data_IF_676176110267
#
_entry.id   IF_676176110267
#
_cell.length_a   1.000
_cell.length_b   1.000
_cell.length_c   1.000
_cell.angle_alpha   90.00
_cell.angle_beta   90.00
_cell.angle_gamma   90.00
#
_symmetry.space_group_name_H-M   'P 1'
#
loop_
_entity.id
_entity.type
_entity.pdbx_description
1 polymer ?
#
# COMPACT_ATOMS: atom_id res chain seq x y z
N UNK A 1 -8.89 21.82 -17.75
CA UNK A 1 -10.06 21.07 -17.25
C UNK A 1 -9.12 19.34 -18.35
N UNK A 2 -8.87 18.64 -18.08
CA UNK A 2 -8.78 17.11 -18.91
C UNK A 2 -10.46 17.03 -19.74
N UNK A 3 -10.32 16.22 -20.53
CA UNK A 3 -11.57 15.82 -20.89
C UNK A 3 -12.35 14.43 -20.61
N UNK A 4 -13.69 14.58 -20.05
CA UNK A 4 -13.68 13.72 -19.05
C UNK A 4 -13.71 12.14 -19.49
N UNK A 5 -12.97 11.84 -20.30
CA UNK A 5 -12.52 10.21 -20.54
C UNK A 5 -11.04 9.98 -20.13
N UNK A 6 -10.61 11.17 -20.24
CA UNK A 6 -8.87 11.46 -19.91
C UNK A 6 -8.79 11.01 -18.35
N UNK A 7 -9.63 12.02 -18.01
CA UNK A 7 -9.96 12.22 -16.27
C UNK A 7 -10.08 10.67 -15.56
N UNK A 8 -11.03 10.27 -15.99
CA UNK A 8 -11.68 8.70 -15.51
C UNK A 8 -10.34 7.50 -16.05
N UNK A 9 -9.85 7.62 -16.65
CA UNK A 9 -8.32 6.83 -17.15
C UNK A 9 -7.29 7.08 -16.12
N UNK A 10 -7.08 8.80 -15.77
CA UNK A 10 -5.93 8.90 -14.60
C UNK A 10 -6.54 8.25 -13.20
N UNK A 11 -7.93 8.41 -13.18
CA UNK A 11 -8.46 8.01 -11.66
C UNK A 11 -8.09 6.20 -11.26
N UNK A 12 -8.69 5.61 -12.77
CA UNK A 12 -8.37 4.22 -12.32
C UNK A 12 -6.76 3.75 -12.48
N UNK A 13 -5.76 4.47 -13.13
CA UNK A 13 -4.50 4.34 -12.65
C UNK A 13 -3.86 4.33 -11.67
N UNK A 14 -4.70 5.79 -10.92
CA UNK A 14 -4.42 5.97 -9.25
C UNK A 14 -4.96 4.84 -8.45
N UNK A 15 -6.19 4.83 -8.84
CA UNK A 15 -6.98 3.40 -8.32
C UNK A 15 -6.46 2.19 -8.08
N UNK A 16 -5.49 1.71 -9.47
CA UNK A 16 -4.57 0.18 -9.47
C UNK A 16 -3.40 0.34 -8.39
N UNK A 17 -2.73 1.63 -8.43
CA UNK A 17 -1.92 1.94 -7.47
C UNK A 17 -2.40 1.40 -5.74
N UNK A 18 -3.45 2.11 -5.70
CA UNK A 18 -4.49 1.60 -4.23
C UNK A 18 -4.79 0.26 -4.02
N UNK A 19 -4.96 -0.32 -5.07
CA UNK A 19 -5.10 -1.92 -5.05
C UNK A 19 -4.03 -2.61 -4.95
N UNK A 20 -2.74 -2.48 -5.48
CA UNK A 20 -1.61 -2.67 -5.35
C UNK A 20 -0.92 -3.31 -4.35
N UNK A 21 -1.64 -1.69 -3.66
CA UNK A 21 -0.71 -1.00 -2.46
C UNK A 21 -1.32 -2.20 -0.85
N UNK A 22 -3.02 -2.35 -1.29
CA UNK A 22 -4.23 -3.24 -0.42
C UNK A 22 -3.40 -4.18 -1.11
N UNK A 23 -3.56 -5.28 -1.64
CA UNK A 23 -3.22 -6.84 -1.97
C UNK A 23 -1.60 -6.90 -1.33
N UNK A 24 -1.06 -5.96 -1.38
CA UNK A 24 0.59 -6.13 -0.52
C UNK A 24 0.06 -6.29 1.14
N UNK A 25 -0.94 -5.10 1.47
CA UNK A 25 -0.82 -5.00 2.70
C UNK A 25 -1.49 -6.26 3.62
N UNK A 26 -2.76 -6.58 2.72
CA UNK A 26 -3.37 -7.39 3.56
C UNK A 26 -2.97 -8.85 3.38
N UNK A 27 -2.74 -9.57 2.06
CA UNK A 27 -2.47 -10.64 1.50
C UNK A 27 -0.81 -11.17 1.99
N UNK A 28 -0.09 -10.10 3.02
CA UNK A 28 0.79 -10.81 3.61
C UNK A 28 0.37 -11.18 4.88
N UNK A 29 -0.57 -10.28 5.13
CA UNK A 29 -1.44 -11.52 6.70
C UNK A 29 -1.72 -12.44 6.46
N UNK A 30 -2.52 -12.63 5.33
CA UNK A 30 -3.24 -13.72 5.11
C UNK A 30 -2.27 -15.27 4.65
N UNK A 31 -0.82 -14.68 4.12
CA UNK A 31 -0.17 -15.66 4.34
C UNK A 31 0.91 -15.84 5.15
N UNK A 32 0.31 -15.17 6.99
CA UNK A 32 2.21 -15.04 7.80
C UNK A 32 2.58 -16.35 7.76
N UNK A 33 1.15 -17.67 8.22
CA UNK A 33 1.76 -18.57 9.12
C UNK A 33 2.88 -19.47 7.57
N UNK A 34 2.59 -19.35 6.15
CA UNK A 34 3.35 -19.86 5.22
C UNK A 34 4.79 -19.37 5.05
N UNK A 35 4.71 -18.19 5.27
CA UNK A 35 6.42 -17.14 5.30
C UNK A 35 6.69 -17.57 6.23
N UNK A 36 6.47 -17.82 7.41
CA UNK A 36 7.28 -18.02 8.91
C UNK A 36 7.45 -19.37 8.77
N UNK A 37 6.74 -20.56 8.08
CA UNK A 37 7.26 -21.53 7.70
C UNK A 37 8.54 -21.75 7.16
N UNK A 38 8.22 -20.73 5.88
CA UNK A 38 9.36 -21.20 4.77
C UNK A 38 10.09 -19.99 5.23
N UNK A 39 10.22 -19.47 6.07
CA UNK A 39 11.62 -18.90 6.63
C UNK A 39 12.32 -19.39 8.01
N UNK A 40 11.44 -20.36 8.40
CA UNK A 40 12.11 -21.35 9.63
C UNK A 40 11.99 -20.28 10.91
N UNK A 41 10.85 -19.66 11.09
CA UNK A 41 10.44 -18.65 12.50
C UNK A 41 9.05 -18.45 12.98
N UNK A 42 8.64 -18.73 14.03
CA UNK A 42 7.59 -18.69 14.92
C UNK A 42 6.78 -17.71 13.90
N UNK A 43 5.64 -18.11 14.46
CA UNK A 43 4.50 -16.71 13.31
C UNK A 43 4.70 -15.61 14.54
N UNK A 44 4.60 -15.80 15.76
CA UNK A 44 4.87 -14.40 16.10
C UNK A 44 6.60 -13.29 15.85
N UNK A 45 7.31 -14.34 15.30
CA UNK A 45 8.63 -13.32 15.09
C UNK A 45 8.25 -12.76 13.39
N UNK A 46 7.49 -14.05 12.65
CA UNK A 46 7.46 -13.24 11.46
C UNK A 46 6.25 -11.88 11.14
N UNK A 47 5.31 -12.31 12.41
CA UNK A 47 4.94 -10.83 12.44
C UNK A 47 5.10 -9.34 12.40
N UNK A 48 6.44 -9.28 12.97
CA UNK A 48 7.63 -8.26 12.64
C UNK A 48 7.73 -8.06 11.30
N UNK A 49 7.71 -8.68 10.50
CA UNK A 49 7.47 -8.36 9.16
C UNK A 49 6.06 -7.36 8.07
N UNK A 50 5.19 -7.63 9.10
CA UNK A 50 4.40 -6.49 8.93
C UNK A 50 4.74 -5.60 9.82
N UNK A 51 5.15 -5.04 11.24
CA UNK A 51 5.21 -4.08 11.47
C UNK A 51 6.46 -3.07 10.98
N UNK A 52 7.66 -4.20 10.32
CA UNK A 52 8.57 -3.65 9.68
C UNK A 52 8.39 -2.66 7.83
N UNK A 53 6.62 -3.12 7.41
CA UNK A 53 6.42 -2.45 6.26
C UNK A 53 5.60 -1.23 7.00
N UNK A 54 4.88 -1.19 8.20
CA UNK A 54 4.24 -0.51 8.94
C UNK A 54 5.05 0.91 9.23
N UNK A 55 6.41 0.87 9.79
CA UNK A 55 7.59 1.31 10.15
C UNK A 55 8.11 2.23 8.67
N UNK A 56 8.12 1.08 7.35
CA UNK A 56 7.77 2.26 6.27
C UNK A 56 7.69 2.69 6.23
N UNK A 57 5.75 3.21 6.25
CA UNK A 57 4.70 3.65 6.21
C UNK A 57 5.14 4.69 6.46
N UNK A 58 4.99 4.99 8.25
CA UNK A 58 5.18 6.03 8.59
C UNK A 58 6.87 6.69 8.76
N UNK A 59 7.24 6.27 8.46
CA UNK A 59 8.50 7.13 7.87
C UNK A 59 9.26 7.68 6.94
N UNK A 60 8.77 6.66 6.01
CA UNK A 60 8.85 7.41 4.62
C UNK A 60 7.75 7.83 3.99
N UNK A 61 6.60 8.39 4.36
CA UNK A 61 5.88 9.51 3.83
C UNK A 61 5.96 10.43 4.17
N UNK A 62 6.66 11.21 5.06
CA UNK A 62 6.89 12.26 5.39
C UNK A 62 8.27 12.70 4.97
N UNK A 63 9.23 12.29 4.59
CA UNK A 63 10.00 11.98 3.89
C UNK A 63 10.51 11.98 2.73
N UNK A 64 9.42 11.54 2.04
CA UNK A 64 9.29 11.28 0.61
C UNK A 64 8.39 12.89 0.17
N UNK A 65 7.37 12.77 1.16
CA UNK A 65 6.93 14.14 0.74
C UNK A 65 7.76 15.29 1.10
N UNK A 66 8.74 15.92 2.03
CA UNK A 66 9.86 16.45 2.18
C UNK A 66 10.87 16.84 0.97
N UNK A 67 11.14 15.33 0.39
CA UNK A 67 12.24 14.95 -0.74
C UNK A 67 11.54 15.36 -1.75
N UNK A 68 10.27 14.85 -2.03
CA UNK A 68 9.53 15.05 -3.41
C UNK A 68 9.10 16.56 -3.89
N UNK A 69 8.87 16.94 -2.74
CA UNK A 69 8.39 18.21 -2.73
C UNK A 69 7.82 19.30 -3.84
N UNK A 70 9.48 19.73 -4.62
CA UNK A 70 9.52 20.32 -5.88
C UNK A 70 9.75 19.02 -7.27
N UNK A 71 9.41 17.87 -6.93
CA UNK A 71 9.01 17.32 -8.21
C UNK A 71 8.00 17.42 -9.20
N UNK A 72 7.64 17.07 -10.21
CA UNK A 72 6.68 16.43 -10.87
C UNK A 72 5.72 15.36 -10.38
N UNK A 73 4.55 15.63 -9.86
CA UNK A 73 3.49 14.60 -9.58
C UNK A 73 3.81 13.15 -10.11
N UNK A 74 3.27 13.43 -11.61
CA UNK A 74 3.58 12.38 -12.33
C UNK A 74 5.04 11.06 -12.04
N UNK A 75 5.82 11.80 -12.25
CA UNK A 75 7.33 11.40 -11.79
C UNK A 75 7.60 10.90 -10.41
N UNK A 76 7.17 11.47 -9.35
CA UNK A 76 6.99 10.80 -8.23
C UNK A 76 6.11 9.48 -8.15
N UNK A 77 4.87 9.70 -8.33
CA UNK A 77 3.99 8.30 -8.70
C UNK A 77 4.97 7.85 -9.04
N UNK A 78 5.25 7.51 -10.67
CA UNK A 78 6.21 6.34 -11.15
C UNK A 78 7.77 6.53 -10.11
N UNK A 79 7.73 7.06 -9.51
CA UNK A 79 9.13 7.16 -8.90
C UNK A 79 8.64 5.63 -7.26
N UNK A 80 7.87 5.98 -6.82
CA UNK A 80 6.76 5.40 -5.57
C UNK A 80 6.63 4.25 -5.80
N UNK A 81 5.96 3.80 -6.85
CA UNK A 81 5.63 2.19 -7.48
C UNK A 81 6.45 1.58 -8.16
N UNK A 82 8.35 2.30 -8.56
CA UNK A 82 9.37 1.56 -8.93
C UNK A 82 9.74 1.25 -7.37
N UNK A 83 10.02 2.15 -6.46
CA UNK A 83 10.36 1.65 -5.29
C UNK A 83 9.46 0.46 -4.31
N UNK A 84 7.67 0.44 -4.54
CA UNK A 84 7.64 -0.58 -4.29
C UNK A 84 7.57 -1.86 -4.86
N UNK A 85 7.91 -1.70 -6.06
CA UNK A 85 7.92 -2.53 -6.92
C UNK A 85 9.21 -3.75 -7.30
N UNK A 86 10.41 -2.77 -6.55
CA UNK A 86 12.15 -3.67 -6.24
C UNK A 86 11.65 -4.32 -4.49
N UNK A 87 11.06 -3.06 -3.72
CA UNK A 87 10.61 -3.56 -2.41
C UNK A 87 10.30 -5.08 -2.17
N UNK A 88 9.00 -5.13 -3.34
CA UNK A 88 8.13 -6.51 -3.24
C UNK A 88 8.89 -7.85 -4.29
N UNK A 89 9.41 -7.20 -4.94
CA UNK A 89 10.35 -7.92 -5.70
C UNK A 89 11.51 -8.89 -4.89
N UNK A 90 11.95 -7.78 -4.42
CA UNK A 90 13.32 -8.35 -3.57
C UNK A 90 12.80 -9.11 -1.94
N UNK A 91 11.47 -9.19 -1.60
CA UNK A 91 10.46 -9.70 -0.88
C UNK A 91 10.58 -11.24 -1.11
N UNK A 92 9.79 -11.21 -2.00
CA UNK A 92 9.52 -12.37 -3.73
C UNK A 92 10.73 -13.54 -2.97
N UNK A 93 11.92 -12.74 -3.49
CA UNK A 93 13.09 -13.53 -3.36
C UNK A 93 14.07 -13.79 -2.22
N UNK A 94 13.40 -13.06 -0.85
CA UNK A 94 14.23 -12.85 0.35
C UNK A 94 14.07 -14.32 0.59
N UNK A 95 16.19 -14.53 1.18
CA UNK A 95 17.03 -15.52 1.62
C UNK A 95 16.43 -16.09 3.06
N UNK A 96 16.14 -14.88 3.86
CA UNK A 96 16.16 -15.33 5.37
C UNK A 96 15.48 -14.40 5.60
N UNK A 97 14.76 -14.29 7.10
CA UNK A 97 14.03 -13.31 8.09
C UNK A 97 14.71 -11.99 7.80
N UNK A 98 15.78 -11.93 7.78
CA UNK A 98 16.63 -10.45 8.16
C UNK A 98 16.05 -9.80 7.06
N UNK A 99 16.78 -10.35 5.75
CA UNK A 99 16.35 -9.67 4.65
C UNK A 99 14.56 -9.34 4.37
N UNK A 100 14.09 -10.25 4.27
CA UNK A 100 12.67 -9.90 4.36
C UNK A 100 11.84 -8.76 5.30
N UNK A 101 12.78 -8.22 6.41
CA UNK A 101 12.25 -7.57 7.49
C UNK A 101 12.57 -5.98 6.56
N UNK A 102 14.53 -6.33 6.04
CA UNK A 102 14.31 -5.03 5.53
C UNK A 102 14.11 -4.60 4.15
N UNK A 103 12.99 -5.81 3.65
CA UNK A 103 12.74 -5.21 1.92
C UNK A 103 11.37 -5.35 2.21
N UNK A 104 11.03 -5.20 3.73
CA UNK A 104 9.29 -5.16 3.71
C UNK A 104 9.28 -3.46 4.48
N UNK A 105 10.15 -3.21 5.11
CA UNK A 105 10.50 -2.02 5.56
C UNK A 105 10.50 -1.00 4.04
N UNK A 106 11.64 -1.33 3.24
CA UNK A 106 11.72 -1.05 2.08
C UNK A 106 10.38 -0.92 0.93
N UNK A 107 9.62 -1.74 0.80
CA UNK A 107 8.61 -1.68 0.33
C UNK A 107 7.69 -0.83 1.24
N UNK A 108 7.96 -0.46 2.22
CA UNK A 108 6.72 0.22 2.76
C UNK A 108 6.39 1.72 2.84
N UNK A 109 7.97 1.91 2.38
CA UNK A 109 8.69 3.82 2.72
C UNK A 109 7.63 4.46 1.36
N UNK A 110 6.89 4.10 0.41
CA UNK A 110 6.19 4.91 -0.90
C UNK A 110 5.21 5.40 -0.81
N UNK A 111 4.49 3.81 0.06
CA UNK A 111 3.13 3.31 0.29
C UNK A 111 2.64 4.73 0.56
N UNK A 112 2.17 5.93 2.04
CA UNK A 112 1.86 6.65 2.22
C UNK A 112 1.68 8.19 1.10
N UNK A 113 3.29 7.97 0.41
CA UNK A 113 3.37 9.27 0.19
C UNK A 113 2.98 9.17 -1.29
N UNK A 114 2.40 7.86 -1.66
CA UNK A 114 1.74 7.50 -3.01
C UNK A 114 0.26 8.56 -2.99
N UNK A 115 -0.04 7.69 -1.81
CA UNK A 115 -1.85 8.48 -1.19
C UNK A 115 -1.56 9.66 -1.32
N UNK A 116 -0.98 10.58 -1.15
CA UNK A 116 -0.94 11.78 -0.76
C UNK A 116 -0.85 12.51 -2.37
N UNK A 117 0.30 11.94 -3.13
CA UNK A 117 0.38 12.37 -4.23
C UNK A 117 -0.32 12.39 -4.95
N UNK A 118 -1.56 10.86 -4.90
CA UNK A 118 -3.14 10.62 -5.76
C UNK A 118 -3.74 11.77 -5.50
N UNK A 119 -4.12 11.92 -4.18
CA UNK A 119 -5.08 12.05 -3.83
C UNK A 119 -4.90 13.77 -4.84
N UNK A 120 -3.76 13.97 -4.14
CA UNK A 120 -3.29 15.82 -4.59
C UNK A 120 -3.82 15.95 -6.43
N UNK A 121 -3.34 14.93 -7.40
CA UNK A 121 -3.68 14.63 -8.60
C UNK A 121 -5.01 14.60 -8.88
N UNK A 122 -5.53 13.36 -8.39
CA UNK A 122 -7.07 13.46 -8.32
C UNK A 122 -8.01 14.48 -8.27
N UNK A 123 -7.55 15.36 -7.11
CA UNK A 123 -7.73 16.59 -6.85
C UNK A 123 -7.80 17.66 -7.56
N UNK A 124 -6.83 17.67 -8.35
CA UNK A 124 -6.77 18.27 -9.27
C UNK A 124 -7.24 18.65 -10.65
N UNK A 125 -7.65 17.01 -10.77
CA UNK A 125 -8.66 16.83 -12.23
C UNK A 125 -9.93 17.32 -11.96
N UNK A 126 -10.86 17.60 -10.56
CA UNK A 126 -11.64 17.70 -11.06
C UNK A 126 -12.52 19.34 -10.47
N UNK A 127 -13.47 19.80 -10.06
CA UNK A 127 -14.48 20.42 -9.82
C UNK A 127 -14.01 20.80 -8.44
N UNK A 128 -13.82 21.70 -7.36
CA UNK A 128 -14.01 21.66 -5.95
C UNK A 128 -15.04 20.66 -5.10
N UNK A 129 -16.19 20.80 -5.93
CA UNK A 129 -17.56 20.06 -5.56
C UNK A 129 -17.21 18.48 -5.54
N UNK A 130 -16.49 17.89 -6.46
CA UNK A 130 -16.17 16.78 -6.43
C UNK A 130 -15.37 16.16 -6.06
N UNK A 131 -13.96 16.66 -5.49
CA UNK A 131 -12.52 16.25 -5.17
C UNK A 131 -12.69 15.50 -4.26
N UNK A 132 -14.00 15.30 -3.55
CA UNK A 132 -13.98 14.09 -2.62
C UNK A 132 -14.47 13.02 -3.28
N UNK A 133 -14.93 12.54 -3.53
CA UNK A 133 -15.35 12.02 -4.93
C UNK A 133 -14.37 11.38 -5.89
N UNK A 134 -13.44 12.33 -5.89
CA UNK A 134 -12.19 11.86 -7.43
C UNK A 134 -10.80 11.28 -6.05
N UNK A 135 -10.80 11.40 -4.76
CA UNK A 135 -10.38 10.93 -3.93
C UNK A 135 -10.49 9.81 -3.43
N UNK A 136 -12.10 9.24 -3.36
CA UNK A 136 -12.81 8.38 -2.62
C UNK A 136 -12.60 7.57 -3.55
N UNK A 137 -12.65 7.84 -5.21
CA UNK A 137 -12.46 6.61 -6.08
C UNK A 137 -10.73 5.74 -6.33
N UNK A 138 -10.01 6.71 -5.60
CA UNK A 138 -8.42 5.91 -5.60
C UNK A 138 -8.73 5.01 -4.29
N UNK A 139 -9.53 5.56 -3.48
CA UNK A 139 -9.54 4.59 -1.76
C UNK A 139 -10.28 3.46 -2.25
N UNK A 140 -10.91 3.54 -3.18
CA UNK A 140 -11.96 2.49 -3.61
C UNK A 140 -10.82 1.03 -4.28
N UNK A 141 -10.27 1.73 -4.58
CA UNK A 141 -9.21 0.37 -5.49
C UNK A 141 -8.79 -0.29 -3.87
N UNK A 142 -8.32 0.42 -3.26
CA UNK A 142 -7.86 -0.46 -1.70
C UNK A 142 -9.09 -1.58 -1.23
N UNK A 143 -10.43 -0.44 -1.28
CA UNK A 143 -11.79 -2.27 -1.13
C UNK A 143 -11.80 -2.78 -1.94
N UNK A 144 -12.03 -2.76 -3.07
CA UNK A 144 -11.44 -3.78 -4.55
C UNK A 144 -10.23 -4.84 -4.43
N UNK A 145 -9.53 -4.44 -3.44
CA UNK A 145 -8.23 -4.96 -3.34
C UNK A 145 -8.72 -6.18 -2.01
N UNK A 146 -8.89 -5.52 -1.17
CA UNK A 146 -9.33 -6.87 -0.28
C UNK A 146 -11.07 -7.38 -0.35
N UNK A 147 -11.24 -7.10 -1.17
CA UNK A 147 -12.62 -8.30 -1.46
C UNK A 147 -12.35 -8.90 -2.70
N UNK A 148 -11.27 -8.85 -3.68
CA UNK A 148 -11.32 -9.62 -4.59
C UNK A 148 -9.12 -10.01 -4.70
N UNK A 149 -8.91 -8.66 -4.60
CA UNK A 149 -7.17 -8.89 -4.81
C UNK A 149 -6.51 -9.85 -4.23
N UNK A 150 -6.99 -9.85 -2.52
CA UNK A 150 -6.74 -10.79 -1.55
C UNK A 150 -6.76 -12.18 -1.62
N UNK A 151 -7.93 -12.60 -2.01
CA UNK A 151 -8.58 -13.54 -2.29
C UNK A 151 -7.88 -14.17 -3.37
N UNK A 152 -7.44 -13.51 -4.71
CA UNK A 152 -6.83 -14.28 -5.31
C UNK A 152 -5.48 -14.23 -5.20
N UNK A 153 -4.71 -13.06 -4.79
CA UNK A 153 -3.43 -13.50 -4.13
C UNK A 153 -3.06 -14.46 -3.42
N UNK A 154 -3.82 -14.96 -2.17
CA UNK A 154 -4.19 -15.55 -1.35
C UNK A 154 -3.96 -17.20 -2.05
N UNK A 155 -4.99 -17.68 -3.19
CA UNK A 155 -5.49 -18.63 -3.63
C UNK A 155 -4.14 -19.10 -5.04
N UNK A 156 -3.37 -17.96 -5.43
CA UNK A 156 -2.18 -18.65 -5.69
C UNK A 156 -0.82 -18.54 -4.86
N UNK A 157 -0.33 -17.87 -3.86
CA UNK A 157 0.50 -18.24 -2.82
C UNK A 157 0.21 -19.38 -2.39
N UNK A 158 -1.19 -20.14 -2.29
CA UNK A 158 -1.31 -21.51 -1.56
C UNK A 158 -0.90 -22.65 -2.72
N UNK A 159 -1.16 -22.29 -4.18
CA UNK A 159 -0.84 -23.40 -5.69
C UNK A 159 0.76 -23.27 -5.33
N UNK A 160 1.55 -21.96 -5.36
CA UNK A 160 2.74 -21.92 -6.19
C UNK A 160 3.38 -21.28 -4.91
N UNK A 161 3.07 -20.95 -3.59
CA UNK A 161 4.04 -20.77 -2.27
C UNK A 161 3.97 -19.18 -2.07
N UNK A 162 3.96 -19.05 -1.02
CA UNK A 162 3.74 -17.24 -0.27
C UNK A 162 4.64 -16.42 -1.20
N UNK A 163 5.49 -16.76 -1.95
CA UNK A 163 7.22 -15.69 -2.70
C UNK A 163 5.67 -15.26 -3.63
N UNK A 164 4.69 -15.86 -4.26
CA UNK A 164 3.90 -15.53 -5.04
C UNK A 164 3.17 -14.23 -4.80
N UNK A 165 2.99 -13.96 -3.55
CA UNK A 165 2.15 -12.78 -2.62
C UNK A 165 3.46 -11.35 -3.02
N UNK A 166 3.77 -11.55 -2.95
CA UNK A 166 4.67 -10.68 -3.38
C UNK A 166 5.07 -10.60 -4.62
N UNK A 167 5.32 -11.60 -5.59
CA UNK A 167 5.71 -11.26 -6.96
C UNK A 167 4.50 -10.26 -7.37
N UNK A 168 3.40 -11.20 -7.35
CA UNK A 168 2.68 -10.56 -8.38
C UNK A 168 1.76 -8.86 -7.88
N UNK A 169 2.28 -8.54 -6.84
CA UNK A 169 1.90 -7.43 -6.27
C UNK A 169 3.35 -6.46 -6.98
N UNK A 170 4.42 -7.46 -6.72
CA UNK A 170 5.52 -6.07 -8.13
C UNK A 170 5.42 -6.16 -9.60
N UNK A 171 4.19 -6.93 -9.98
CA UNK A 171 4.12 -7.11 -11.53
C UNK A 171 2.82 -5.81 -11.58
N UNK A 172 1.54 -5.99 -10.46
CA UNK A 172 0.43 -4.42 -10.52
C UNK A 172 1.39 -3.39 -10.10
N UNK A 173 2.85 -3.52 -9.73
CA UNK A 173 3.09 -1.84 -9.30
C UNK A 173 3.97 -1.60 -10.81
N UNK A 174 4.39 -2.46 -11.09
CA UNK A 174 4.60 -2.11 -12.85
C UNK A 174 3.93 -1.59 -14.03
N UNK A 175 2.29 -2.25 -13.19
CA UNK A 175 1.23 -2.17 -14.15
C UNK A 175 0.67 -0.55 -14.09
N UNK A 176 0.88 -0.17 -12.88
CA UNK A 176 0.75 1.41 -12.02
C UNK A 176 1.73 2.32 -12.95
N UNK A 177 2.82 1.58 -12.69
CA UNK A 177 3.85 2.39 -13.65
C UNK A 177 3.22 3.13 -14.68
N UNK A 178 2.98 2.00 -15.86
CA UNK A 178 2.67 2.09 -16.79
C UNK A 178 1.69 2.86 -17.55
N UNK A 179 0.30 2.49 -16.50
CA UNK A 179 -0.94 3.05 -16.47
C UNK A 179 -0.77 4.60 -16.20
N UNK A 180 -0.04 4.85 -15.31
CA UNK A 180 0.37 6.23 -14.89
C UNK A 180 1.38 7.56 -15.59
N UNK A 181 2.38 6.49 -16.34
CA UNK A 181 3.04 7.42 -18.05
C UNK A 181 2.61 7.25 -18.77
N UNK A 182 1.44 6.73 -18.78
CA UNK A 182 0.44 6.78 -20.09
C UNK A 182 -0.72 7.81 -20.30
N UNK A 183 -1.22 7.81 -19.14
CA UNK A 183 -2.44 8.09 -18.61
C UNK A 183 -1.86 9.90 -18.11
N UNK A 184 -1.28 9.93 -16.74
CA UNK A 184 -1.33 10.95 -15.80
C UNK A 184 -0.54 12.27 -16.98
N UNK A 185 -1.74 13.01 -16.01
CA UNK A 185 -0.67 14.90 -16.45
C UNK A 185 0.60 15.02 -16.43
N UNK A 186 1.09 15.72 -17.58
CA UNK A 186 2.42 16.08 -16.99
C UNK A 186 2.53 17.16 -16.76
N UNK A 187 1.59 17.74 -15.69
CA UNK A 187 2.14 19.10 -14.91
C UNK A 187 3.72 19.64 -14.78
N UNK A 188 3.61 20.75 -14.53
CA UNK A 188 5.15 21.11 -13.99
C UNK A 188 4.86 21.37 -12.66
N UNK A 189 6.31 21.32 -11.86
CA UNK A 189 6.53 20.90 -10.46
C UNK A 189 5.68 23.24 -9.88
N UNK A 190 4.40 22.79 -9.51
CA UNK A 190 4.54 23.78 -8.09
C UNK A 190 5.77 24.26 -7.72
N UNK A 191 5.87 25.59 -8.22
CA UNK A 191 7.17 26.43 -7.86
C UNK A 191 6.90 27.02 -6.19
N UNK A 192 5.86 26.97 -5.61
CA UNK A 192 5.48 27.55 -4.39
C UNK A 192 4.63 26.18 -3.54
N UNK A 193 5.44 24.67 -3.94
CA UNK A 193 5.40 23.45 -3.18
C UNK A 193 6.44 24.27 -1.96
N UNK A 194 5.57 24.03 -0.76
CA UNK A 194 6.56 23.87 0.35
C UNK A 194 5.80 23.46 1.36
N UNK A 195 6.93 22.03 1.52
CA UNK A 195 6.64 20.76 2.16
C UNK A 195 6.59 21.12 3.90
N UNK A 196 7.41 22.51 4.19
CA UNK A 196 7.10 23.43 5.43
C UNK A 196 5.70 24.02 6.12
N UNK A 197 5.06 24.09 4.88
CA UNK A 197 4.17 24.41 5.39
C UNK A 197 2.59 23.20 5.56
N UNK A 198 2.43 22.41 5.32
CA UNK A 198 2.59 21.11 5.31
C UNK A 198 2.58 20.29 7.11
N UNK A 199 3.70 20.18 6.71
CA UNK A 199 4.36 19.85 8.51
C UNK A 199 3.95 20.53 9.66
N UNK A 200 3.44 22.08 9.25
CA UNK A 200 3.37 23.22 9.95
C UNK A 200 1.55 22.44 11.13
N UNK A 201 1.10 21.30 10.10
CA UNK A 201 -0.57 21.04 10.33
C UNK A 201 -0.28 20.19 11.65
N UNK A 202 1.39 19.85 12.16
CA UNK A 202 1.63 18.43 12.99
C UNK A 202 1.91 19.37 14.49
N UNK A 203 1.60 20.93 14.48
CA UNK A 203 1.56 21.71 15.11
C UNK A 203 0.78 22.02 16.18
N UNK A 204 -0.58 21.13 15.62
CA UNK A 204 -1.95 21.34 16.30
C UNK A 204 -1.87 20.02 17.30
N UNK A 205 -2.17 20.36 18.44
CA UNK A 205 -2.61 19.27 19.23
C UNK A 205 -3.92 18.07 18.56
N UNK A 206 -4.80 19.30 18.24
CA UNK A 206 -6.15 18.18 17.65
C UNK A 206 -5.34 17.38 16.78
N UNK A 207 -4.48 17.70 16.00
CA UNK A 207 -4.06 16.65 14.63
C UNK A 207 -3.46 15.28 15.23
N UNK A 208 -2.90 15.69 16.72
CA UNK A 208 -2.17 14.74 17.48
C UNK A 208 -3.13 13.61 18.10
N UNK A 209 -4.55 14.15 18.63
CA UNK A 209 -5.57 13.58 19.51
C UNK A 209 -6.09 12.56 18.00
N UNK A 210 -6.48 12.93 16.77
CA UNK A 210 -6.72 12.26 15.22
C UNK A 210 -6.44 11.33 15.44
N UNK A 211 -5.04 11.46 15.17
CA UNK A 211 -3.81 10.60 14.48
C UNK A 211 -3.80 9.69 16.05
N UNK A 212 -3.91 9.93 17.10
CA UNK A 212 -4.02 8.80 17.83
C UNK A 212 -5.35 8.08 18.34
N UNK A 213 -6.19 8.41 17.91
CA UNK A 213 -7.33 8.02 17.87
C UNK A 213 -7.68 6.96 16.43
N UNK A 214 -7.13 7.15 15.65
CA UNK A 214 -6.69 6.46 14.56
C UNK A 214 -5.63 5.35 14.85
N UNK A 215 -4.81 5.84 15.56
CA UNK A 215 -3.34 4.58 15.53
C UNK A 215 -4.10 3.46 16.73
N UNK A 216 -5.02 4.03 17.61
CA UNK A 216 -5.44 3.02 18.34
C UNK A 216 -6.44 2.12 18.29
N UNK A 217 -7.67 3.07 16.98
CA UNK A 217 -8.35 1.84 16.58
C UNK A 217 -8.36 1.06 15.20
N UNK A 218 -7.27 1.61 14.41
CA UNK A 218 -6.62 0.59 13.08
C UNK A 218 -5.36 0.09 13.96
N UNK A 219 -4.99 0.00 14.61
CA UNK A 219 -3.38 -0.75 15.44
C UNK A 219 -4.50 -1.88 16.07
N UNK A 220 -5.08 -1.77 16.99
CA UNK A 220 -6.13 -2.76 17.79
C UNK A 220 -7.02 -3.60 16.04
N UNK A 221 -7.38 -2.91 15.58
CA UNK A 221 -7.55 -4.33 14.37
C UNK A 221 -6.69 -4.60 13.74
N UNK A 222 -5.55 -4.14 13.27
CA UNK A 222 -4.43 -4.86 12.78
C UNK A 222 -3.58 -5.75 13.51
N UNK A 223 -3.83 -5.42 15.02
CA UNK A 223 -3.50 -6.57 16.06
C UNK A 223 -4.12 -8.01 15.50
N UNK A 224 -5.44 -8.04 15.30
CA UNK A 224 -6.53 -9.00 14.91
C UNK A 224 -5.91 -9.45 14.06
N UNK A 225 -6.05 -8.73 12.83
CA UNK A 225 -6.55 -9.13 11.39
C UNK A 225 -5.14 -10.13 10.91
N UNK A 226 -3.69 -9.56 11.54
CA UNK A 226 -1.95 -10.11 10.83
C UNK A 226 -2.06 -11.36 11.46
N UNK A 227 -2.70 -11.89 12.81
CA UNK A 227 -3.10 -13.37 12.86
C UNK A 227 -4.61 -14.24 12.67
N UNK A 228 -4.92 -13.82 12.04
CA UNK A 228 -6.68 -13.75 11.40
C UNK A 228 -6.32 -15.54 10.99
N UNK A 229 -5.18 -15.15 10.19
CA UNK A 229 -5.28 -17.63 9.46
C UNK A 229 -5.12 -17.93 10.86
N UNK A 230 -3.78 -17.73 11.96
CA UNK A 230 -3.22 -18.36 12.69
C UNK A 230 -4.59 -19.31 13.81
N UNK A 231 -5.63 -17.76 13.94
CA UNK A 231 -6.25 -17.89 15.01
C UNK A 231 -7.46 -18.82 14.39
N UNK A 232 -7.64 -18.54 13.19
CA UNK A 232 -9.04 -19.84 12.34
C UNK A 232 -8.10 -21.10 12.65
N UNK A 233 -6.37 -21.39 11.91
CA UNK A 233 -6.49 -22.32 12.19
C UNK A 233 -6.51 -23.19 13.55
N UNK A 234 -5.76 -22.54 14.56
CA UNK A 234 -6.06 -22.67 15.93
C UNK A 234 -7.26 -23.28 16.88
N UNK A 235 -8.18 -22.79 16.54
CA UNK A 235 -9.43 -22.53 16.89
C UNK A 235 -10.63 -23.60 16.50
N UNK A 236 -10.56 -23.45 14.95
CA UNK A 236 -11.75 -24.17 14.23
C UNK A 236 -10.99 -25.10 13.22
N UNK A 237 -9.94 -25.49 13.32
CA UNK A 237 -9.52 -26.69 13.02
C UNK A 237 -9.75 -26.45 11.13
N UNK A 238 -9.50 -25.44 10.36
CA UNK A 238 -10.34 -25.22 9.19
C UNK A 238 -8.99 -25.22 8.42
N UNK A 239 -8.80 -25.85 7.38
CA UNK A 239 -7.76 -26.13 6.47
C UNK A 239 -7.84 -24.72 5.72
N UNK A 240 -6.12 -24.69 4.65
CA UNK A 240 -5.91 -23.50 4.02
C UNK A 240 -6.99 -23.05 2.88
N UNK A 241 -7.54 -24.06 2.48
CA UNK A 241 -9.45 -23.58 1.32
C UNK A 241 -9.94 -23.11 1.71
N UNK A 242 -10.23 -22.67 3.37
CA UNK A 242 -11.29 -21.21 3.73
C UNK A 242 -10.57 -20.38 3.45
N UNK A 243 -9.67 -19.76 3.69
CA UNK A 243 -8.58 -18.96 3.91
C UNK A 243 -9.05 -17.30 3.24
N UNK A 244 -9.09 -17.95 1.53
CA UNK A 244 -9.27 -16.92 0.48
C UNK A 244 -10.62 -16.37 0.49
N UNK A 245 -11.91 -17.06 1.35
CA UNK A 245 -13.19 -16.09 1.70
C UNK A 245 -13.45 -16.07 2.75
N UNK A 246 -12.48 -16.11 4.07
CA UNK A 246 -12.57 -15.26 5.05
C UNK A 246 -12.18 -13.53 5.16
N UNK A 247 -10.40 -13.84 4.65
CA UNK A 247 -10.14 -12.12 4.49
C UNK A 247 -10.79 -11.57 3.36
#
# INVERSE_FOLDING_TARGET
>A
MAEPGKATLVLLALAMGGFAIGVTEFAAMSVLPDFAAGLGVSEPKAGHVISAYAAGVVIGAPILAVLGARLPRWLLLIGFMALFAVGNALSAIAPTYEWMLAFRFLSGIPHGAYFGVAALVAASLVPLRLRTRAVSTILLGLTVATVIGVPVANAVSHEFGWRWTFAIVSVLAVLTMALVALFAPRDPAHPDASPWRELGALKRGQVWLTLGVGAVGFGGMFAVYAYLASTLKAVTGVGPEVLPWVF
#
